data_IF_529269652964
#
_entry.id   IF_529269652964
#
_cell.length_a   1.000
_cell.length_b   1.000
_cell.length_c   1.000
_cell.angle_alpha   90.00
_cell.angle_beta   90.00
_cell.angle_gamma   90.00
#
_symmetry.space_group_name_H-M   'P 1'
#
loop_
_entity.id
_entity.type
_entity.pdbx_description
1 polymer ?
#
# COMPACT_ATOMS: atom_id res chain seq x y z
N UNK A 1 0.96 -27.25 -6.01
CA UNK A 1 0.71 -25.71 -5.96
C UNK A 1 2.48 -25.54 -6.47
N UNK A 2 2.74 -24.29 -6.89
CA UNK A 2 4.53 -24.33 -7.41
C UNK A 2 4.83 -23.54 -6.01
N UNK A 3 5.99 -23.63 -5.56
CA UNK A 3 6.80 -23.71 -4.22
C UNK A 3 6.85 -22.36 -4.19
N UNK A 4 6.09 -21.68 -3.56
CA UNK A 4 6.15 -20.55 -2.54
C UNK A 4 6.93 -19.96 -2.12
N UNK A 5 7.84 -19.72 -2.38
CA UNK A 5 9.03 -19.03 -1.46
C UNK A 5 8.55 -17.91 0.05
N UNK A 6 7.59 -18.56 0.55
CA UNK A 6 8.00 -17.94 1.75
C UNK A 6 8.27 -17.61 3.24
N UNK A 7 9.30 -17.80 2.63
CA UNK A 7 10.78 -17.33 3.60
C UNK A 7 10.34 -15.12 3.50
N UNK A 8 10.12 -14.82 4.11
CA UNK A 8 9.42 -13.40 4.20
C UNK A 8 9.90 -12.55 5.35
N UNK A 9 10.35 -11.29 5.17
CA UNK A 9 10.59 -10.60 6.12
C UNK A 9 9.99 -10.38 7.35
N UNK A 10 10.26 -10.22 8.93
CA UNK A 10 9.55 -9.43 9.71
C UNK A 10 8.82 -8.68 9.75
N UNK A 11 7.15 -8.85 10.09
CA UNK A 11 6.63 -7.12 10.22
C UNK A 11 6.35 -7.38 11.47
N UNK A 12 6.73 -5.69 12.19
CA UNK A 12 6.46 -5.48 13.32
C UNK A 12 4.59 -5.23 13.40
N UNK A 13 4.40 -5.15 14.66
CA UNK A 13 3.12 -4.56 15.00
C UNK A 13 2.62 -3.88 14.19
N UNK A 14 1.61 -3.10 13.23
CA UNK A 14 1.24 -1.75 12.77
C UNK A 14 2.39 -1.46 11.81
N UNK A 15 3.13 -2.24 11.13
CA UNK A 15 4.02 -2.05 9.74
C UNK A 15 3.41 -2.56 8.75
N UNK A 16 3.21 -1.67 7.58
CA UNK A 16 2.79 -1.64 6.35
C UNK A 16 3.70 -3.22 5.84
N UNK A 17 2.61 -4.57 5.55
CA UNK A 17 3.12 -5.75 4.91
C UNK A 17 2.53 -6.48 4.36
N UNK A 18 1.80 -5.78 3.53
CA UNK A 18 0.94 -6.33 2.11
C UNK A 18 0.38 -5.16 1.39
N UNK A 19 0.31 -5.30 0.26
CA UNK A 19 -0.31 -4.16 -0.73
C UNK A 19 -1.13 -5.36 -1.76
N UNK A 20 -2.85 -4.57 -2.12
CA UNK A 20 -3.48 -4.98 -2.92
C UNK A 20 -4.44 -4.05 -3.76
N UNK A 21 -4.32 -4.54 -5.17
CA UNK A 21 -5.32 -3.83 -6.15
C UNK A 21 -6.51 -4.14 -6.30
N UNK A 22 -7.44 -3.49 -6.17
CA UNK A 22 -8.43 -3.62 -6.27
C UNK A 22 -9.12 -2.61 -7.95
N UNK A 23 -9.59 -3.62 -8.79
CA UNK A 23 -9.73 -2.63 -10.44
C UNK A 23 -10.50 -3.45 -10.93
N UNK A 24 -11.45 -3.17 -11.90
CA UNK A 24 -12.43 -3.14 -12.80
C UNK A 24 -12.05 -4.17 -13.77
N UNK A 25 -10.78 -4.19 -14.78
CA UNK A 25 -9.92 -5.15 -15.66
C UNK A 25 -9.00 -5.38 -14.84
N UNK A 26 -9.29 -6.56 -13.92
CA UNK A 26 -8.23 -7.86 -13.97
C UNK A 26 -6.61 -7.81 -14.77
N UNK A 27 -7.48 -8.57 -16.31
CA UNK A 27 -6.21 -8.59 -17.18
C UNK A 27 -5.66 -7.36 -17.28
N UNK A 28 -6.08 -6.86 -17.84
CA UNK A 28 -5.53 -5.63 -18.34
C UNK A 28 -4.52 -5.10 -17.11
N UNK A 29 -4.57 -4.71 -16.36
CA UNK A 29 -3.96 -4.69 -15.14
C UNK A 29 -2.72 -5.61 -14.88
N UNK A 30 -2.72 -6.56 -14.75
CA UNK A 30 -1.96 -8.10 -14.76
C UNK A 30 -1.13 -7.54 -15.92
N UNK A 31 -1.27 -7.61 -17.03
CA UNK A 31 -0.58 -7.12 -18.37
C UNK A 31 0.48 -6.12 -18.19
N UNK A 32 -0.34 -5.11 -17.46
CA UNK A 32 0.71 -3.84 -17.03
C UNK A 32 1.58 -4.37 -16.22
N UNK A 33 1.21 -4.75 -15.05
CA UNK A 33 2.34 -4.88 -14.14
C UNK A 33 3.12 -6.27 -14.27
N UNK A 34 2.83 -7.25 -15.24
CA UNK A 34 3.74 -8.41 -15.63
C UNK A 34 4.97 -7.37 -16.41
N UNK A 35 4.46 -6.41 -17.67
CA UNK A 35 5.63 -5.80 -18.29
C UNK A 35 6.11 -4.72 -17.64
N UNK A 36 5.59 -4.32 -16.34
CA UNK A 36 6.12 -2.99 -16.01
C UNK A 36 7.34 -4.09 -15.04
N UNK A 37 7.16 -4.28 -14.00
CA UNK A 37 8.15 -4.75 -13.11
C UNK A 37 8.26 -6.92 -13.01
N UNK A 38 7.92 -7.17 -13.83
CA UNK A 38 8.19 -8.58 -14.54
C UNK A 38 7.29 -9.24 -13.63
N UNK A 39 6.44 -9.01 -13.37
CA UNK A 39 5.38 -9.88 -12.14
C UNK A 39 4.15 -10.67 -12.93
N UNK A 40 4.42 -12.52 -11.57
CA UNK A 40 3.67 -13.67 -12.39
C UNK A 40 2.49 -13.53 -11.59
N UNK A 41 1.55 -14.04 -12.27
CA UNK A 41 0.07 -14.24 -11.74
C UNK A 41 0.28 -15.53 -11.34
N UNK A 42 -0.66 -15.86 -9.57
CA UNK A 42 -0.83 -17.30 -9.23
C UNK A 42 -2.51 -16.83 -9.05
N UNK A 43 -3.15 -17.54 -9.74
CA UNK A 43 -4.34 -17.87 -9.33
C UNK A 43 -4.68 -18.15 -8.31
N UNK A 44 -6.01 -18.07 -7.29
CA UNK A 44 -6.37 -18.49 -6.31
C UNK A 44 -7.37 -19.09 -6.83
N UNK A 45 -7.54 -20.13 -5.76
CA UNK A 45 -8.77 -21.44 -6.41
C UNK A 45 -10.04 -20.80 -5.18
N UNK A 46 -10.56 -21.91 -4.93
CA UNK A 46 -11.92 -21.92 -4.04
C UNK A 46 -11.79 -21.54 -2.30
N UNK A 47 -10.80 -21.88 -2.32
CA UNK A 47 -9.71 -21.77 -0.59
C UNK A 47 -9.71 -20.17 -0.01
N UNK A 48 -9.09 -19.58 -1.49
CA UNK A 48 -8.89 -18.20 -1.28
C UNK A 48 -10.00 -17.48 -1.68
N UNK A 49 -11.07 -17.72 -2.14
CA UNK A 49 -12.45 -17.13 -3.17
C UNK A 49 -11.96 -16.24 -3.77
N UNK A 50 -10.73 -17.16 -5.03
CA UNK A 50 -9.95 -16.57 -6.48
C UNK A 50 -9.52 -15.85 -6.08
N UNK A 51 -8.63 -14.89 -4.85
CA UNK A 51 -7.55 -14.28 -4.80
C UNK A 51 -6.68 -15.07 -5.14
N UNK A 52 -6.41 -13.48 -6.52
CA UNK A 52 -4.91 -13.73 -7.41
C UNK A 52 -3.83 -13.21 -6.23
N UNK A 53 -2.49 -13.78 -6.73
CA UNK A 53 -1.26 -12.76 -5.72
C UNK A 53 -0.60 -12.80 -7.39
N UNK A 54 0.31 -11.35 -7.13
CA UNK A 54 1.66 -11.65 -7.83
C UNK A 54 3.10 -12.03 -7.39
N UNK A 55 3.58 -12.82 -8.04
CA UNK A 55 5.05 -13.08 -8.07
C UNK A 55 6.08 -12.39 -8.57
N UNK A 56 7.26 -12.48 -7.53
CA UNK A 56 8.37 -11.84 -7.95
C UNK A 56 9.81 -13.17 -7.79
N UNK A 57 9.90 -13.23 -8.84
CA UNK A 57 11.41 -14.59 -8.37
C UNK A 57 10.40 -15.59 -7.42
N UNK A 58 9.10 -15.86 -7.83
CA UNK A 58 8.46 -17.07 -6.53
C UNK A 58 8.42 -16.20 -5.48
N UNK A 59 8.45 -15.37 -4.78
CA UNK A 59 7.99 -14.78 -3.76
C UNK A 59 6.42 -14.16 -3.93
N UNK A 60 5.58 -14.07 -2.97
CA UNK A 60 4.36 -13.06 -3.42
C UNK A 60 4.95 -11.82 -2.59
N UNK A 61 4.13 -10.81 -3.91
CA UNK A 61 4.82 -9.50 -3.94
C UNK A 61 3.51 -8.57 -3.43
N UNK A 62 2.10 -8.93 -4.20
CA UNK A 62 1.08 -8.45 -3.84
C UNK A 62 -0.48 -8.96 -4.41
N UNK A 63 -1.31 -8.34 -3.65
CA UNK A 63 -2.77 -9.16 -4.39
C UNK A 63 -3.50 -8.20 -5.74
N UNK A 64 -4.29 -8.76 -6.08
CA UNK A 64 -5.33 -8.37 -7.01
C UNK A 64 -6.68 -8.64 -7.24
N UNK A 65 -7.32 -8.15 -6.94
CA UNK A 65 -9.19 -8.48 -6.89
C UNK A 65 -9.68 -7.65 -8.05
N UNK A 66 -11.20 -8.25 -8.26
CA UNK A 66 -11.91 -7.71 -8.77
C UNK A 66 -13.19 -6.48 -8.15
N UNK A 67 -13.15 -5.58 -8.91
CA UNK A 67 -14.04 -4.30 -8.12
C UNK A 67 -15.83 -5.27 -8.23
N UNK A 68 -16.96 -5.36 -7.52
CA UNK A 68 -17.55 -5.73 -7.89
C UNK A 68 -18.84 -4.99 -8.50
N UNK A 69 -19.29 -5.76 -9.53
CA UNK A 69 -19.65 -4.57 -10.66
C UNK A 69 -20.84 -3.81 -10.19
N UNK A 70 -20.38 -2.57 -10.79
CA UNK A 70 -21.10 -1.19 -10.30
C UNK A 70 -21.24 -0.87 -8.92
N UNK A 71 -20.14 -1.23 -8.57
CA UNK A 71 -19.67 -0.52 -7.01
C UNK A 71 -19.22 0.80 -7.49
N UNK A 72 -19.42 1.78 -6.89
CA UNK A 72 -18.65 3.50 -7.30
C UNK A 72 -17.27 3.14 -6.08
N UNK A 73 -16.23 2.74 -6.54
CA UNK A 73 -15.22 2.44 -5.91
C UNK A 73 -13.87 2.54 -6.80
N UNK A 74 -13.14 3.83 -6.88
CA UNK A 74 -12.53 3.78 -8.01
C UNK A 74 -11.37 2.55 -7.66
N UNK A 75 -10.44 2.63 -9.04
CA UNK A 75 -9.48 1.34 -9.11
C UNK A 75 -8.89 2.04 -7.76
N UNK A 76 -7.67 1.25 -7.12
CA UNK A 76 -6.86 1.85 -6.30
C UNK A 76 -6.04 1.05 -5.53
N UNK A 77 -5.03 0.92 -4.76
CA UNK A 77 -3.59 0.26 -4.07
C UNK A 77 -4.16 0.28 -2.79
N UNK A 78 -4.55 -0.98 -2.01
CA UNK A 78 -4.88 -0.86 -0.40
C UNK A 78 -2.98 -1.39 0.17
N UNK A 79 -3.06 -0.47 1.16
CA UNK A 79 -1.97 -0.81 1.86
C UNK A 79 -2.43 -1.34 3.18
N UNK A 80 -2.36 -2.83 3.76
CA UNK A 80 -2.53 -3.36 4.92
C UNK A 80 -1.57 -3.30 6.00
N UNK A 81 -2.03 -2.83 7.26
CA UNK A 81 -1.09 -2.27 8.15
C UNK A 81 -1.07 -4.64 9.30
N UNK A 82 -0.34 -4.80 9.30
CA UNK A 82 0.21 -6.20 10.02
C UNK A 82 -0.63 -6.11 11.66
N UNK A 83 -1.82 -6.93 11.61
CA UNK A 83 -1.83 -7.06 13.22
C UNK A 83 -1.84 -8.38 13.94
N UNK A 84 -2.29 -8.51 14.95
CA UNK A 84 -2.00 -9.15 15.75
C UNK A 84 -3.39 -10.15 15.88
N UNK A 85 -4.35 -9.65 15.98
CA UNK A 85 -6.11 -10.18 15.81
C UNK A 85 -6.74 -9.52 15.60
N UNK A 86 -7.43 -10.04 14.27
CA UNK A 86 -8.42 -8.62 14.11
C UNK A 86 -9.32 -8.15 14.27
N UNK A 87 -9.95 -8.36 15.63
CA UNK A 87 -11.16 -8.13 16.08
C UNK A 87 -10.58 -6.80 17.31
N UNK A 88 -9.20 -7.38 17.80
CA UNK A 88 -8.67 -6.48 18.87
C UNK A 88 -8.51 -5.00 17.92
N UNK A 89 -7.96 -5.06 16.76
CA UNK A 89 -7.69 -4.05 15.63
C UNK A 89 -9.02 -3.40 15.16
N UNK A 90 -10.29 -4.18 15.00
CA UNK A 90 -11.63 -3.65 15.11
C UNK A 90 -11.73 -2.27 15.70
N UNK A 91 -11.93 -3.06 17.60
CA UNK A 91 -12.13 -2.17 18.30
C UNK A 91 -11.18 -1.37 18.67
N UNK A 92 -9.70 -0.93 18.18
CA UNK A 92 -9.24 -0.36 18.61
C UNK A 92 -9.67 1.17 17.43
N UNK A 93 -9.50 0.65 15.91
CA UNK A 93 -10.06 1.58 15.16
C UNK A 93 -11.32 2.09 15.29
N UNK A 94 -12.49 1.16 15.82
CA UNK A 94 -13.77 2.04 15.92
C UNK A 94 -13.44 3.13 17.37
N UNK A 95 -13.21 2.59 17.75
CA UNK A 95 -12.70 3.23 19.50
C UNK A 95 -12.00 4.85 18.63
N UNK A 96 -10.63 4.81 18.03
CA UNK A 96 -10.36 6.02 17.51
C UNK A 96 -10.22 7.00 16.81
N UNK A 97 -12.01 6.50 16.39
CA UNK A 97 -12.89 7.35 15.59
C UNK A 97 -12.21 6.88 14.13
N UNK A 98 -11.32 5.90 13.37
CA UNK A 98 -12.02 5.16 12.06
C UNK A 98 -13.25 4.48 11.96
N UNK A 99 -13.03 3.70 11.10
CA UNK A 99 -14.60 2.80 11.10
C UNK A 99 -14.12 1.75 10.04
N UNK A 100 -14.42 0.67 10.63
CA UNK A 100 -14.43 -1.10 9.58
C UNK A 100 -15.46 -1.09 8.83
N UNK A 101 -14.92 -1.55 7.78
CA UNK A 101 -16.00 -1.56 6.31
C UNK A 101 -16.06 -3.03 6.17
N UNK A 102 -17.84 -3.84 6.52
CA UNK A 102 -17.85 -4.87 6.44
C UNK A 102 -17.26 -5.81 7.41
N UNK A 103 -16.84 -7.04 7.41
CA UNK A 103 -16.11 -8.16 8.28
C UNK A 103 -15.21 -8.31 7.78
N UNK A 104 -14.19 -9.18 8.54
CA UNK A 104 -13.28 -9.71 8.43
C UNK A 104 -13.33 -11.31 7.10
N UNK A 105 -12.78 -10.96 6.59
CA UNK A 105 -12.58 -11.63 5.15
C UNK A 105 -11.41 -12.92 5.28
N UNK A 106 -11.35 -13.74 5.63
CA UNK A 106 -10.35 -14.77 5.18
C UNK A 106 -9.68 -15.09 3.90
N UNK A 107 -8.53 -15.25 3.54
CA UNK A 107 -8.25 -15.01 2.36
C UNK A 107 -7.39 -16.79 2.31
N UNK A 108 -8.25 -17.58 2.62
CA UNK A 108 -7.69 -19.22 2.52
C UNK A 108 -6.98 -19.18 3.83
N UNK A 109 -6.19 -20.21 3.86
CA UNK A 109 -5.02 -20.14 5.30
C UNK A 109 -4.44 -18.96 5.43
N UNK A 110 -3.82 -18.21 4.09
CA UNK A 110 -2.77 -17.12 3.93
C UNK A 110 -3.04 -15.85 5.04
N UNK A 111 -4.05 -15.43 5.52
CA UNK A 111 -4.67 -14.01 6.17
C UNK A 111 -5.52 -14.30 6.53
N UNK A 112 -5.96 -13.39 7.44
CA UNK A 112 -7.49 -13.06 7.15
C UNK A 112 -7.47 -10.81 7.30
N UNK A 113 -7.93 -10.26 6.86
CA UNK A 113 -8.30 -9.39 6.00
C UNK A 113 -9.49 -8.50 6.52
N UNK A 114 -9.56 -6.84 7.02
CA UNK A 114 -10.33 -5.81 7.28
C UNK A 114 -10.15 -4.59 6.48
N UNK A 115 -10.92 -4.39 6.19
CA UNK A 115 -11.02 -2.85 5.47
C UNK A 115 -11.31 -1.95 6.08
N UNK A 116 -10.49 -0.86 6.28
CA UNK A 116 -11.01 0.24 7.18
C UNK A 116 -11.09 1.59 6.61
N UNK A 117 -11.31 2.23 7.24
CA UNK A 117 -10.74 4.03 6.99
C UNK A 117 -10.62 4.79 8.21
N UNK A 118 -9.51 5.25 8.08
CA UNK A 118 -9.07 6.11 9.25
C UNK A 118 -9.82 7.78 9.10
N UNK A 119 -9.82 7.96 10.56
CA UNK A 119 -10.65 9.58 10.78
C UNK A 119 -10.56 10.34 9.45
N UNK A 120 -9.22 10.92 8.47
CA UNK A 120 -9.36 11.61 7.54
C UNK A 120 -9.85 11.32 6.28
N UNK A 121 -10.41 9.82 6.42
CA UNK A 121 -11.41 9.36 5.55
C UNK A 121 -10.32 8.41 4.35
N UNK A 122 -9.29 7.97 4.80
CA UNK A 122 -8.20 6.89 3.43
C UNK A 122 -8.49 5.66 3.98
N UNK A 123 -8.71 5.06 3.10
CA UNK A 123 -8.69 3.57 3.10
C UNK A 123 -7.58 3.08 3.26
N UNK A 124 -7.92 1.84 4.36
CA UNK A 124 -6.61 0.89 4.31
C UNK A 124 -7.15 -0.34 4.59
N UNK A 125 -6.39 -1.40 4.86
CA UNK A 125 -6.49 -2.90 5.06
C UNK A 125 -5.69 -3.09 6.61
N UNK A 126 -6.38 -4.08 7.45
CA UNK A 126 -5.91 -4.92 8.42
C UNK A 126 -5.53 -6.26 7.84
N UNK A 127 -4.28 -6.54 8.21
CA UNK A 127 -3.90 -8.01 7.86
C UNK A 127 -3.63 -8.78 9.17
N UNK A 128 -4.05 -9.92 9.70
CA UNK A 128 -3.98 -10.94 10.67
C UNK A 128 -3.09 -11.87 9.74
N UNK A 129 -1.85 -12.50 9.96
CA UNK A 129 -1.15 -13.61 9.04
C UNK A 129 -1.61 -14.81 9.72
N UNK A 130 -1.89 -15.47 8.45
CA UNK A 130 -1.75 -17.02 8.68
C UNK A 130 -0.45 -17.83 8.07
N UNK A 131 -0.71 -18.49 6.74
CA UNK A 131 0.64 -18.55 6.46
C UNK A 131 1.06 -17.73 5.52
N UNK A 132 0.50 -16.92 5.17
CA UNK A 132 1.25 -15.83 4.63
C UNK A 132 1.93 -14.36 5.38
N UNK A 133 2.72 -14.16 6.00
CA UNK A 133 2.97 -12.97 6.75
C UNK A 133 3.00 -11.47 6.10
N UNK A 134 3.00 -11.31 4.83
CA UNK A 134 2.95 -10.36 4.18
C UNK A 134 3.87 -10.48 2.29
N UNK A 135 4.18 -9.31 2.29
CA UNK A 135 5.51 -9.54 1.04
C UNK A 135 6.42 -10.22 1.41
N UNK A 136 7.69 -11.48 0.59
CA UNK A 136 8.45 -12.19 0.63
C UNK A 136 9.22 -10.96 0.03
N UNK A 137 9.37 -10.00 -0.52
CA UNK A 137 10.17 -8.98 -0.71
C UNK A 137 10.21 -7.68 -0.55
N UNK A 138 10.90 -7.37 -0.20
CA UNK A 138 10.88 -5.67 -0.17
C UNK A 138 12.12 -5.27 -0.40
N UNK A 139 12.27 -3.75 -0.99
CA UNK A 139 13.25 -3.05 -1.75
C UNK A 139 13.87 -3.43 -2.97
N UNK A 140 13.76 -4.83 -3.40
CA UNK A 140 14.08 -5.52 -3.99
C UNK A 140 13.03 -4.34 -6.07
N UNK A 141 13.75 -4.55 -6.93
CA UNK A 141 13.14 -3.71 -8.04
C UNK A 141 11.71 -4.76 -8.85
N UNK A 142 11.02 -4.06 -8.71
CA UNK A 142 9.52 -4.81 -8.44
C UNK A 142 8.61 -5.17 -7.44
N UNK A 143 9.54 -4.90 -6.48
CA UNK A 143 8.44 -5.07 -5.06
C UNK A 143 7.79 -3.68 -4.26
N UNK A 144 7.82 -3.86 -3.31
CA UNK A 144 7.15 -2.79 -2.27
C UNK A 144 8.11 -2.41 -1.60
N UNK A 145 8.63 -0.79 -1.75
CA UNK A 145 9.75 -0.25 -0.82
C UNK A 145 9.37 1.06 0.07
N UNK A 146 8.14 1.74 0.28
CA UNK A 146 7.47 2.53 0.66
C UNK A 146 6.11 2.81 0.58
N UNK A 147 5.58 2.97 1.57
CA UNK A 147 3.64 3.57 1.36
C UNK A 147 4.03 5.15 2.10
N UNK A 148 3.12 5.76 1.80
CA UNK A 148 2.78 7.03 2.40
C UNK A 148 1.20 7.47 2.49
N UNK A 149 0.78 7.82 3.49
CA UNK A 149 -0.56 8.05 4.13
C UNK A 149 -0.62 9.74 3.69
N UNK A 150 -1.27 10.00 2.92
CA UNK A 150 -1.87 12.02 2.47
C UNK A 150 -3.27 11.97 3.25
N UNK A 151 -3.41 12.68 3.81
CA UNK A 151 -4.30 13.41 4.90
C UNK A 151 -4.65 14.74 5.09
N UNK A 152 -5.99 15.60 4.76
CA UNK A 152 -6.08 16.78 5.43
C UNK A 152 -6.69 16.83 6.43
N UNK A 153 -6.50 16.09 7.33
CA UNK A 153 -6.71 15.89 8.64
C UNK A 153 -5.62 15.30 9.41
N UNK A 154 -4.58 15.83 9.32
CA UNK A 154 -3.26 15.47 9.70
C UNK A 154 -3.20 15.17 11.21
N UNK A 155 -3.48 16.24 12.25
CA UNK A 155 -3.18 15.78 13.23
C UNK A 155 -4.17 14.85 14.24
N UNK A 156 -5.50 14.56 13.66
CA UNK A 156 -6.39 13.89 13.91
C UNK A 156 -5.92 12.45 13.84
N UNK A 157 -5.21 12.40 12.07
CA UNK A 157 -5.20 10.98 11.59
C UNK A 157 -3.53 10.58 12.16
N UNK A 158 -2.88 11.46 12.49
CA UNK A 158 -1.52 10.73 13.60
C UNK A 158 -2.04 10.44 14.66
N UNK A 159 -2.84 11.35 15.60
CA UNK A 159 -3.80 10.90 16.71
C UNK A 159 -4.11 9.21 16.48
N UNK A 160 -4.53 9.09 15.64
CA UNK A 160 -5.03 7.80 15.21
C UNK A 160 -4.54 6.59 15.16
N UNK A 161 -3.52 6.89 14.45
CA UNK A 161 -2.00 5.89 14.03
C UNK A 161 -1.63 5.73 15.68
N UNK A 162 -1.23 6.65 15.96
CA UNK A 162 -0.57 6.35 17.68
C UNK A 162 -1.39 5.68 18.57
N UNK A 163 -2.87 6.15 18.51
CA UNK A 163 -3.75 5.12 19.30
C UNK A 163 -4.39 3.58 19.18
N UNK A 164 -3.97 3.54 17.31
CA UNK A 164 -4.33 2.00 17.05
C UNK A 164 -3.05 1.38 17.07
N UNK A 165 -1.74 2.06 16.25
CA UNK A 165 -1.08 0.96 15.95
C UNK A 165 0.12 1.22 16.76
N UNK A 166 0.22 2.09 18.04
CA UNK A 166 1.54 2.26 18.67
C UNK A 166 2.40 3.39 17.70
N UNK A 167 2.03 4.07 16.25
CA UNK A 167 3.08 4.83 15.77
C UNK A 167 3.64 5.98 16.50
N UNK A 168 5.07 6.01 16.36
CA UNK A 168 6.02 6.96 16.44
C UNK A 168 6.12 7.72 15.62
N UNK A 169 5.99 9.33 15.83
CA UNK A 169 6.02 9.65 14.52
C UNK A 169 7.65 10.79 14.18
N UNK A 170 8.55 11.04 13.73
CA UNK A 170 9.82 11.67 13.45
C UNK A 170 9.06 13.00 12.62
N UNK A 171 9.01 14.63 13.36
CA UNK A 171 9.19 15.60 12.41
C UNK A 171 9.97 15.41 11.54
N UNK A 172 9.31 16.07 9.93
CA UNK A 172 10.52 16.05 8.81
C UNK A 172 10.05 17.44 8.03
N UNK A 173 9.35 17.87 8.73
CA UNK A 173 8.57 19.55 7.78
C UNK A 173 9.52 20.42 7.59
N UNK A 174 9.75 20.25 6.00
CA UNK A 174 10.49 21.59 5.82
C UNK A 174 10.10 22.86 6.17
N UNK A 175 11.05 23.88 6.19
CA UNK A 175 10.63 25.21 6.74
C UNK A 175 9.42 26.11 5.94
N UNK A 176 8.01 26.37 6.12
CA UNK A 176 7.35 26.67 5.13
C UNK A 176 6.67 25.87 4.25
N UNK A 177 6.97 24.43 4.38
CA UNK A 177 5.95 23.43 3.63
C UNK A 177 4.96 22.89 3.98
N UNK A 178 4.34 21.89 3.42
CA UNK A 178 3.30 21.19 3.97
C UNK A 178 3.95 20.18 5.69
N UNK A 179 3.22 19.39 5.97
CA UNK A 179 3.47 19.13 7.45
C UNK A 179 3.71 17.62 6.87
N UNK A 180 5.36 16.92 7.39
CA UNK A 180 5.24 15.77 6.74
C UNK A 180 6.51 14.69 7.64
N UNK A 181 6.11 13.74 8.13
CA UNK A 181 6.61 13.19 9.25
C UNK A 181 6.96 11.70 8.65
N UNK A 182 7.66 10.98 9.39
CA UNK A 182 7.91 9.39 9.16
C UNK A 182 7.39 8.93 10.57
N UNK A 183 6.44 7.87 10.37
CA UNK A 183 5.82 6.73 11.26
C UNK A 183 6.83 5.86 11.51
N UNK A 184 7.34 5.63 12.84
CA UNK A 184 7.77 4.46 13.55
C UNK A 184 6.94 3.28 13.80
N UNK A 185 7.21 2.18 13.80
CA UNK A 185 6.86 0.80 14.64
C UNK A 185 7.53 1.00 15.94
N UNK A 186 6.87 0.01 16.43
CA UNK A 186 7.41 0.43 18.05
C UNK A 186 8.61 -0.71 18.63
N UNK A 187 9.17 -0.83 17.42
CA UNK A 187 10.79 -1.26 17.59
C UNK A 187 11.73 -0.31 17.02
N UNK A 188 11.03 1.15 16.72
CA UNK A 188 11.58 2.23 16.14
C UNK A 188 12.39 2.00 14.73
N UNK A 189 11.52 1.42 13.97
CA UNK A 189 11.89 0.77 12.76
C UNK A 189 10.92 2.33 12.12
N UNK A 190 11.74 2.77 10.60
CA UNK A 190 10.51 3.69 9.72
C UNK A 190 9.36 2.54 9.36
N UNK A 191 8.18 3.32 9.28
CA UNK A 191 7.03 2.14 8.13
C UNK A 191 6.62 2.59 7.13
N UNK A 192 6.41 4.09 7.64
CA UNK A 192 5.78 4.85 6.03
C UNK A 192 5.52 6.58 6.18
N UNK A 193 5.42 7.65 5.00
CA UNK A 193 5.29 8.36 5.16
C UNK A 193 3.76 8.81 5.55
N UNK A 194 3.95 10.55 6.53
CA UNK A 194 2.64 10.69 7.14
C UNK A 194 2.64 12.17 6.26
N UNK A 195 1.51 12.35 5.23
CA UNK A 195 1.73 14.10 4.42
C UNK A 195 0.75 14.67 4.82
N UNK A 196 0.90 16.00 4.42
CA UNK A 196 -0.52 16.66 4.46
C UNK A 196 -0.72 17.14 3.14
N UNK A 197 -1.95 16.76 2.85
CA UNK A 197 -2.62 17.50 1.86
C UNK A 197 -3.20 18.84 2.10
N UNK A 198 -2.44 20.13 1.46
CA UNK A 198 -2.64 21.53 1.80
C UNK A 198 -3.77 22.03 0.80
N UNK A 199 -3.87 22.85 0.78
CA UNK A 199 -4.72 23.43 0.44
C UNK A 199 -4.46 24.21 -1.32
N UNK A 200 -2.92 23.81 -1.22
CA UNK A 200 -2.34 24.23 -2.91
C UNK A 200 -2.96 22.79 -3.59
N UNK A 201 -3.39 21.68 -2.95
CA UNK A 201 -4.10 20.34 -4.12
C UNK A 201 -5.13 20.58 -3.97
N UNK A 202 -5.78 20.20 -5.37
CA UNK A 202 -7.24 20.15 -5.77
C UNK A 202 -8.12 19.22 -4.63
N UNK A 203 -9.00 20.09 -4.30
CA UNK A 203 -10.01 19.88 -3.38
C UNK A 203 -11.00 18.16 -3.79
N UNK A 204 -10.92 17.71 -5.02
CA UNK A 204 -11.27 16.84 -5.11
C UNK A 204 -10.27 15.55 -4.85
N UNK A 205 -9.34 15.59 -4.54
CA UNK A 205 -8.41 14.65 -3.94
C UNK A 205 -8.65 13.91 -2.53
N UNK A 206 -9.11 13.47 -2.83
CA UNK A 206 -9.54 12.22 -1.04
C UNK A 206 -8.07 11.93 -0.26
N UNK A 207 -8.05 11.57 0.96
CA UNK A 207 -7.08 11.52 1.77
C UNK A 207 -6.78 10.18 1.09
N UNK A 208 -5.79 9.35 0.83
CA UNK A 208 -5.50 8.05 0.38
C UNK A 208 -4.03 7.68 0.87
N UNK A 209 -4.06 6.49 0.52
CA UNK A 209 -2.63 5.61 0.68
C UNK A 209 -1.63 5.68 -0.90
N UNK A 210 -0.36 5.62 -0.50
CA UNK A 210 0.55 5.48 -1.93
C UNK A 210 1.34 4.45 -1.60
N UNK A 211 1.24 3.22 -2.64
CA UNK A 211 1.87 1.83 -2.71
C UNK A 211 3.38 2.29 -3.49
N UNK A 212 4.65 2.53 -3.01
CA UNK A 212 5.78 2.59 -3.84
C UNK A 212 6.66 1.47 -4.40
N UNK A 213 6.69 1.03 -5.14
CA UNK A 213 7.30 -0.07 -6.17
C UNK A 213 8.60 0.53 -6.33
N UNK A 214 9.83 -0.29 -5.66
CA UNK A 214 10.95 -0.09 -6.19
C UNK A 214 11.29 -0.34 -7.33
N UNK A 215 12.70 0.65 -7.94
CA UNK A 215 12.94 0.65 -9.36
C UNK A 215 14.34 0.87 -9.66
N UNK A 216 15.44 0.11 -10.04
CA UNK A 216 17.06 0.38 -10.46
C UNK A 216 17.41 2.11 -10.77
N UNK A 217 15.72 2.12 -11.54
CA UNK A 217 16.32 3.69 -12.50
C UNK A 217 15.00 4.46 -12.53
N UNK A 218 14.19 5.86 -11.93
CA UNK A 218 12.89 6.31 -12.48
C UNK A 218 13.06 6.48 -13.60
N UNK A 219 13.98 6.88 -14.52
CA UNK A 219 13.89 7.72 -15.34
C UNK A 219 13.27 6.45 -16.87
N UNK A 220 14.01 4.96 -16.86
CA UNK A 220 13.32 4.07 -17.82
C UNK A 220 12.10 3.74 -18.05
N UNK A 221 12.06 3.18 -16.12
CA UNK A 221 10.87 2.96 -15.52
C UNK A 221 9.54 3.75 -15.43
N UNK A 222 9.85 4.69 -15.51
CA UNK A 222 8.95 5.94 -15.83
C UNK A 222 8.35 5.62 -17.23
N UNK A 223 9.45 6.19 -18.49
CA UNK A 223 9.18 5.84 -19.84
C UNK A 223 8.47 4.79 -19.98
N UNK A 224 8.83 3.71 -19.81
CA UNK A 224 8.41 1.85 -19.35
C UNK A 224 6.72 2.40 -19.25
N UNK A 225 6.01 2.90 -17.88
CA UNK A 225 5.34 2.72 -17.66
C UNK A 225 4.40 3.99 -18.61
N UNK A 226 4.84 4.56 -18.74
CA UNK A 226 3.73 5.65 -19.78
C UNK A 226 3.37 5.24 -21.32
N UNK A 227 4.59 4.22 -21.77
CA UNK A 227 4.58 3.64 -22.85
C UNK A 227 3.41 2.05 -22.75
N UNK A 228 4.00 2.00 -21.70
CA UNK A 228 2.12 0.64 -21.23
C UNK A 228 0.94 1.63 -20.82
N UNK A 229 0.87 2.57 -20.77
CA UNK A 229 -0.46 3.75 -21.02
C UNK A 229 -0.82 3.62 -19.88
N UNK A 230 0.29 4.04 -18.38
CA UNK A 230 0.46 5.22 -17.56
C UNK A 230 0.07 6.62 -17.78
N UNK A 231 -0.07 7.46 -16.72
CA UNK A 231 -0.03 8.71 -16.91
C UNK A 231 0.90 9.71 -15.59
N UNK A 232 1.51 10.50 -15.99
CA UNK A 232 2.82 11.39 -14.83
C UNK A 232 1.53 11.80 -14.05
N UNK A 233 1.48 11.65 -12.99
CA UNK A 233 0.68 12.27 -11.84
C UNK A 233 1.90 13.61 -11.21
N UNK A 234 3.23 13.39 -11.23
CA UNK A 234 4.08 14.38 -10.34
C UNK A 234 5.54 13.59 -10.16
N UNK A 235 6.40 14.11 -10.46
CA UNK A 235 7.87 13.65 -11.02
C UNK A 235 8.33 14.20 -12.20
N UNK A 236 10.04 13.61 -12.42
CA UNK A 236 10.57 12.71 -11.48
C UNK A 236 10.65 14.03 -10.20
N UNK A 237 10.97 12.79 -8.59
CA UNK A 237 11.43 13.93 -7.67
C UNK A 237 12.55 13.34 -6.91
N UNK A 238 13.46 14.13 -6.05
CA UNK A 238 14.15 13.85 -4.99
C UNK A 238 13.38 13.73 -3.53
N UNK A 239 13.30 12.98 -3.24
CA UNK A 239 12.65 12.92 -1.66
C UNK A 239 13.58 12.19 -0.30
N UNK A 240 13.14 12.67 0.50
CA UNK A 240 14.01 11.97 1.59
C UNK A 240 14.10 10.56 2.05
N UNK A 241 13.64 9.79 0.82
CA UNK A 241 13.64 8.46 0.65
C UNK A 241 13.77 7.40 -0.99
N UNK A 242 14.87 8.75 -1.42
CA UNK A 242 14.79 8.60 -2.62
C UNK A 242 14.42 9.51 -4.22
N UNK A 243 14.44 8.84 -5.33
CA UNK A 243 14.48 9.49 -6.46
C UNK A 243 12.91 8.79 -6.82
N UNK A 244 11.87 9.01 -7.04
CA UNK A 244 10.75 8.99 -7.37
C UNK A 244 9.71 9.45 -8.56
N UNK A 245 8.94 8.93 -8.70
CA UNK A 245 7.71 9.84 -9.79
C UNK A 245 6.44 8.61 -9.10
N UNK A 246 5.28 9.30 -9.17
CA UNK A 246 3.98 9.31 -8.90
C UNK A 246 3.06 9.22 -10.32
N UNK A 247 2.15 7.59 -10.44
CA UNK A 247 1.76 7.49 -11.67
C UNK A 247 0.49 7.07 -11.65
N UNK A 248 -0.26 7.60 -12.33
CA UNK A 248 -1.84 6.81 -12.64
C UNK A 248 -1.49 5.76 -13.68
N UNK A 249 -2.41 4.10 -13.06
CA UNK A 249 -1.99 3.30 -14.12
C UNK A 249 -3.26 2.96 -15.24
N UNK A 250 -3.40 2.12 -15.78
CA UNK A 250 -4.10 1.90 -16.81
C UNK A 250 -5.70 1.93 -16.44
N UNK A 251 -6.39 1.49 -15.05
CA UNK A 251 -7.84 1.47 -14.51
C UNK A 251 -7.86 2.56 -14.16
N UNK A 252 -6.77 3.92 -13.56
CA UNK A 252 -6.88 4.91 -12.99
C UNK A 252 -6.42 5.21 -11.54
N UNK A 253 -5.74 3.76 -10.98
CA UNK A 253 -4.93 3.38 -9.80
C UNK A 253 -3.37 4.36 -9.72
N UNK A 254 -3.42 4.64 -8.70
CA UNK A 254 -2.37 5.67 -7.97
C UNK A 254 -1.56 4.73 -7.64
N UNK A 255 -0.03 4.68 -8.03
CA UNK A 255 0.88 4.29 -7.48
C UNK A 255 2.21 5.25 -7.83
N UNK A 256 3.24 4.69 -6.59
CA UNK A 256 4.59 4.75 -7.01
C UNK A 256 6.17 4.23 -7.73
N UNK A 257 6.81 4.60 -8.36
CA UNK A 257 8.19 3.74 -8.27
C UNK A 257 9.44 4.66 -7.96
N UNK A 258 10.18 4.31 -7.15
CA UNK A 258 11.38 4.72 -6.13
C UNK A 258 12.39 3.79 -6.18
N UNK A 259 13.28 4.65 -6.99
CA UNK A 259 14.60 4.15 -5.79
C UNK A 259 14.61 4.62 -4.74
N UNK A 260 14.60 3.56 -3.80
CA UNK A 260 15.11 3.58 -2.72
C UNK A 260 16.42 3.97 -1.98
N UNK A 261 16.54 5.02 -1.03
CA UNK A 261 17.78 5.21 -0.19
C UNK A 261 17.84 4.69 0.48
N UNK A 262 18.50 3.15 0.81
CA UNK A 262 19.26 2.55 1.79
C UNK A 262 20.19 2.64 2.33
N UNK A 263 21.12 3.79 2.85
CA UNK A 263 22.04 3.72 3.57
C UNK A 263 21.49 4.81 4.93
#
# INVERSE_FOLDING_TARGET
MPDLNLTVPDYPYGAPCWVDLLVGDVERAQSFYSDLFGWRWLAGDAATGGYTMALLDGHPVAGISRKPVGAPIASQWTTYLRVGQIEVAEAAINAHGGRTLGRPVPIGALARTLIALDPGGAYFGVWEPGDLPGSGLLDEPGSLTWNELLTRDYDRVQSFQLGVFGHEFTDETENGGPRWATAHTGDGNPAYGLAEIDDEWPREIPPHWVASFATNNVVPALAKALDLGATLIQGPFDGPYGVGAVLSGPEGEVFSILVPDLD
#
